data_IF_146256854704
#
_entry.id   IF_146256854704
#
_cell.length_a   1.000
_cell.length_b   1.000
_cell.length_c   1.000
_cell.angle_alpha   90.00
_cell.angle_beta   90.00
_cell.angle_gamma   90.00
#
_symmetry.space_group_name_H-M   'P 1'
#
loop_
_entity.id
_entity.type
_entity.pdbx_description
1 polymer ?
#
# COMPACT_ATOMS: atom_id res chain seq x y z
N UNK A 1 12.60 9.68 -19.67
CA UNK A 1 12.21 8.34 -19.36
C UNK A 1 11.13 8.31 -18.26
N UNK A 2 9.65 8.04 -18.84
CA UNK A 2 8.55 8.51 -17.69
C UNK A 2 8.83 7.02 -17.14
N UNK A 3 9.48 6.97 -15.65
CA UNK A 3 9.14 5.81 -15.03
C UNK A 3 7.63 5.39 -14.19
N UNK A 4 7.36 4.59 -15.38
CA UNK A 4 5.90 3.79 -14.31
C UNK A 4 5.64 3.84 -12.94
N UNK A 5 4.65 4.67 -12.39
CA UNK A 5 4.59 4.53 -11.26
C UNK A 5 3.31 3.58 -10.66
N UNK A 6 3.35 2.29 -10.07
CA UNK A 6 2.05 1.54 -9.39
C UNK A 6 1.85 2.60 -8.46
N UNK A 7 0.40 2.14 -8.38
CA UNK A 7 0.18 3.34 -7.23
C UNK A 7 -0.97 2.12 -6.76
N UNK A 8 -0.36 1.95 -5.21
CA UNK A 8 -1.28 0.63 -4.61
C UNK A 8 -2.71 1.63 -3.84
N UNK A 9 -3.85 1.20 -3.48
CA UNK A 9 -4.76 2.22 -2.69
C UNK A 9 -5.06 1.16 -2.05
N UNK A 10 -5.31 1.19 -0.70
CA UNK A 10 -5.45 0.48 0.51
C UNK A 10 -6.41 1.29 1.35
N UNK A 11 -7.73 0.82 1.02
CA UNK A 11 -8.66 1.90 2.36
C UNK A 11 -8.99 0.73 3.49
N UNK A 12 -8.65 1.29 4.46
CA UNK A 12 -8.81 0.04 5.52
C UNK A 12 -10.25 0.67 6.69
N UNK A 13 -11.46 -0.35 6.95
CA UNK A 13 -12.25 0.13 8.12
C UNK A 13 -12.12 -1.08 9.00
N UNK A 14 -11.61 -0.82 10.26
CA UNK A 14 -11.52 -1.69 11.74
C UNK A 14 -10.52 -2.67 11.13
N UNK A 15 -9.08 -1.93 10.36
CA UNK A 15 -7.83 -3.10 10.28
C UNK A 15 -6.85 -3.33 11.17
N UNK A 16 -7.25 -2.70 12.23
CA UNK A 16 -5.79 -2.31 12.83
C UNK A 16 -4.91 -4.06 13.29
N UNK A 17 -5.47 -5.04 13.43
CA UNK A 17 -4.90 -6.37 13.46
C UNK A 17 -4.37 -6.95 12.20
N UNK A 18 -4.63 -5.99 10.83
CA UNK A 18 -4.29 -6.72 9.59
C UNK A 18 -3.24 -5.63 8.98
N UNK A 19 -3.01 -4.06 9.10
CA UNK A 19 -2.48 -3.01 8.64
C UNK A 19 -1.54 -3.05 8.47
N UNK A 20 -0.51 -3.58 9.42
CA UNK A 20 0.75 -3.53 9.35
C UNK A 20 1.51 -4.44 8.40
N UNK A 21 0.99 -5.61 8.74
CA UNK A 21 1.27 -6.63 7.97
C UNK A 21 0.88 -6.51 5.99
N UNK A 22 0.04 -6.04 6.06
CA UNK A 22 -0.36 -5.69 4.76
C UNK A 22 0.57 -4.21 3.96
N UNK A 23 0.59 -3.40 5.26
CA UNK A 23 1.77 -2.11 4.88
C UNK A 23 3.20 -3.36 4.31
N UNK A 24 3.72 -4.28 5.35
CA UNK A 24 4.46 -4.49 5.21
C UNK A 24 5.04 -5.39 3.67
N UNK A 25 3.35 -6.00 3.61
CA UNK A 25 3.67 -7.04 2.13
C UNK A 25 3.55 -6.20 0.75
N UNK A 26 3.13 -4.71 1.07
CA UNK A 26 3.17 -3.89 -0.11
C UNK A 26 4.95 -3.46 -0.66
N UNK A 27 5.32 -3.32 1.09
CA UNK A 27 6.64 -2.33 0.90
C UNK A 27 7.49 -3.38 0.37
N UNK A 28 7.45 -4.58 0.50
CA UNK A 28 8.36 -5.66 0.58
C UNK A 28 7.93 -6.71 -1.00
N UNK A 29 7.46 -5.73 -2.08
CA UNK A 29 7.66 -6.15 -3.06
C UNK A 29 9.14 -6.32 -4.17
N UNK A 30 9.11 -7.42 -5.13
CA UNK A 30 9.98 -7.25 -6.09
C UNK A 30 10.33 -5.74 -7.00
N UNK A 31 9.23 -5.58 -7.10
CA UNK A 31 8.68 -4.20 -8.09
C UNK A 31 9.10 -2.56 -6.96
N UNK A 32 9.84 -1.95 -7.54
CA UNK A 32 10.27 -0.76 -6.46
C UNK A 32 9.91 0.26 -6.31
N UNK A 33 9.43 1.43 -8.14
CA UNK A 33 8.37 2.40 -8.19
C UNK A 33 6.72 2.29 -7.76
N UNK A 34 6.64 1.94 -6.33
CA UNK A 34 5.07 2.05 -5.80
C UNK A 34 5.02 2.89 -4.88
N UNK A 35 4.07 3.67 -4.89
CA UNK A 35 3.44 4.45 -4.02
C UNK A 35 2.00 3.85 -3.34
N UNK A 36 2.10 3.31 -2.21
CA UNK A 36 1.31 3.18 -1.16
C UNK A 36 0.30 4.27 -0.80
N UNK A 37 -0.85 4.09 -0.78
CA UNK A 37 -2.03 5.17 0.14
C UNK A 37 -3.12 4.25 0.54
N UNK A 38 -2.85 5.11 2.12
CA UNK A 38 -3.84 4.24 3.07
C UNK A 38 -4.79 4.84 3.44
N UNK A 39 -5.70 4.66 2.81
CA UNK A 39 -7.38 5.14 3.35
C UNK A 39 -7.80 5.01 4.52
N UNK A 40 -8.29 5.81 5.43
CA UNK A 40 -9.22 5.22 6.45
C UNK A 40 -10.72 5.95 6.13
N UNK A 41 -11.26 4.32 6.00
CA UNK A 41 -12.64 4.68 6.14
C UNK A 41 -13.79 4.38 6.81
N UNK A 42 -13.58 5.53 7.54
CA UNK A 42 -14.44 5.62 8.87
C UNK A 42 -15.81 6.16 8.94
#
# INVERSE_FOLDING_TARGET
>A
MNREIVSVIMPVYNGSHTIVDSIESVLNQTYKDIKLYVIDDC
#
